data_IF_700243109110
#
_entry.id   IF_700243109110
#
_cell.length_a   1.000
_cell.length_b   1.000
_cell.length_c   1.000
_cell.angle_alpha   90.00
_cell.angle_beta   90.00
_cell.angle_gamma   90.00
#
_symmetry.space_group_name_H-M   'P 1'
#
loop_
_entity.id
_entity.type
_entity.pdbx_description
1 polymer ?
#
# COMPACT_ATOMS: atom_id res chain seq x y z
N UNK A 1 24.79 -53.33 -8.69
CA UNK A 1 25.82 -52.96 -9.80
C UNK A 1 25.42 -54.30 -10.62
N UNK A 2 24.80 -54.03 -12.15
CA UNK A 2 24.59 -55.24 -12.72
C UNK A 2 24.81 -54.34 -14.20
N UNK A 3 25.28 -55.43 -15.18
CA UNK A 3 25.76 -55.39 -16.75
C UNK A 3 24.63 -54.94 -17.56
N UNK A 4 25.15 -54.36 -17.84
CA UNK A 4 24.71 -53.67 -19.78
C UNK A 4 25.67 -54.01 -20.94
N UNK A 5 24.58 -55.15 -22.07
CA UNK A 5 24.86 -55.62 -22.84
C UNK A 5 23.86 -55.60 -23.63
N UNK A 6 23.43 -55.07 -24.72
CA UNK A 6 24.07 -54.41 -26.09
C UNK A 6 23.05 -55.06 -27.48
N UNK A 7 23.37 -54.56 -28.69
CA UNK A 7 22.54 -54.59 -29.70
C UNK A 7 20.83 -54.42 -29.77
N UNK A 8 20.55 -54.09 -31.15
CA UNK A 8 21.58 -53.45 -32.29
C UNK A 8 19.72 -53.08 -33.27
N UNK A 9 20.26 -52.59 -34.29
CA UNK A 9 19.36 -52.32 -35.64
C UNK A 9 18.25 -51.95 -35.80
N UNK A 10 17.27 -51.57 -36.89
CA UNK A 10 18.04 -51.00 -38.19
C UNK A 10 16.57 -50.64 -39.23
N UNK A 11 16.73 -49.61 -39.87
CA UNK A 11 15.65 -49.80 -40.91
C UNK A 11 14.60 -49.31 -40.59
N UNK A 12 13.53 -48.82 -41.54
CA UNK A 12 13.89 -48.02 -43.09
C UNK A 12 11.94 -47.74 -43.28
N UNK A 13 11.79 -46.55 -44.28
CA UNK A 13 10.84 -46.57 -45.13
C UNK A 13 9.64 -45.95 -44.72
N UNK A 14 8.76 -45.82 -45.16
CA UNK A 14 8.53 -44.56 -46.35
C UNK A 14 7.50 -44.02 -46.53
N UNK A 15 6.90 -43.27 -46.86
CA UNK A 15 5.35 -42.57 -48.03
C UNK A 15 4.17 -42.33 -47.32
N UNK A 16 3.52 -41.89 -47.65
CA UNK A 16 3.07 -40.81 -48.46
C UNK A 16 1.38 -40.64 -48.52
N UNK A 17 0.68 -39.56 -49.32
CA UNK A 17 -0.35 -38.91 -49.35
C UNK A 17 -1.54 -39.11 -48.11
N UNK A 18 -3.04 -38.52 -48.16
CA UNK A 18 -3.69 -36.82 -48.73
C UNK A 18 -4.93 -37.41 -48.52
N UNK A 19 -5.82 -36.73 -48.70
CA UNK A 19 -7.61 -37.18 -48.84
C UNK A 19 -8.03 -37.29 -46.91
N UNK A 20 -9.40 -36.88 -47.10
CA UNK A 20 -10.40 -35.90 -46.90
C UNK A 20 -11.76 -36.32 -46.84
N UNK A 21 -12.15 -35.11 -45.95
CA UNK A 21 -13.98 -34.52 -45.96
C UNK A 21 -15.09 -35.69 -45.90
N UNK A 22 -16.42 -35.39 -45.60
CA UNK A 22 -17.51 -35.65 -45.43
C UNK A 22 -17.75 -36.25 -44.28
N UNK A 23 -19.34 -36.35 -43.67
CA UNK A 23 -20.52 -35.54 -43.79
C UNK A 23 -20.61 -34.61 -42.22
N UNK A 24 -21.37 -33.43 -42.31
CA UNK A 24 -22.32 -32.40 -43.22
C UNK A 24 -23.54 -33.04 -43.65
N UNK A 25 -24.86 -32.39 -42.89
CA UNK A 25 -26.11 -31.43 -42.84
C UNK A 25 -26.26 -30.87 -42.50
N UNK A 26 -27.52 -30.00 -42.07
CA UNK A 26 -27.87 -29.33 -43.84
C UNK A 26 -28.58 -27.53 -43.11
N UNK A 27 -29.16 -26.97 -44.22
CA UNK A 27 -29.69 -26.05 -45.48
C UNK A 27 -29.35 -24.98 -44.90
N UNK A 28 -29.75 -23.97 -46.33
CA UNK A 28 -29.51 -24.43 -47.80
C UNK A 28 -28.81 -22.73 -48.68
N UNK A 29 -29.46 -22.53 -49.45
CA UNK A 29 -29.17 -20.93 -50.70
C UNK A 29 -30.17 -20.90 -51.31
N UNK A 30 -30.15 -20.01 -52.20
CA UNK A 30 -29.16 -18.94 -53.01
C UNK A 30 -28.45 -17.94 -52.40
N UNK A 31 -27.68 -17.15 -53.22
CA UNK A 31 -27.13 -17.42 -54.90
C UNK A 31 -27.55 -16.12 -55.27
N UNK A 32 -27.35 -15.73 -56.44
CA UNK A 32 -25.89 -15.68 -57.18
C UNK A 32 -24.90 -14.88 -58.24
N UNK A 33 -23.97 -14.52 -58.36
CA UNK A 33 -23.26 -13.22 -59.09
C UNK A 33 -23.59 -12.09 -58.63
N UNK A 34 -23.10 -10.80 -58.75
CA UNK A 34 -21.84 -10.62 -59.58
C UNK A 34 -21.55 -9.59 -60.30
N UNK A 35 -20.67 -8.48 -59.75
CA UNK A 35 -19.45 -7.56 -60.08
C UNK A 35 -20.23 -6.41 -60.84
N UNK A 36 -19.50 -4.86 -59.78
CA UNK A 36 -19.26 -3.72 -60.69
C UNK A 36 -20.42 -2.61 -60.84
N UNK A 37 -20.71 -1.03 -60.88
CA UNK A 37 -20.83 -0.24 -61.32
C UNK A 37 -22.17 0.23 -60.78
N UNK A 38 -22.41 1.40 -60.88
CA UNK A 38 -23.58 2.70 -61.28
C UNK A 38 -24.23 3.23 -60.19
N UNK A 39 -23.76 4.37 -59.28
CA UNK A 39 -24.53 5.57 -59.75
C UNK A 39 -25.83 5.61 -58.97
N UNK A 40 -25.65 6.26 -57.45
CA UNK A 40 -26.26 7.56 -57.69
C UNK A 40 -28.09 8.11 -57.25
N UNK A 41 -28.99 8.44 -56.44
CA UNK A 41 -29.90 9.73 -56.62
C UNK A 41 -29.88 10.38 -55.40
N UNK A 42 -30.73 11.34 -54.99
CA UNK A 42 -30.76 12.58 -55.54
C UNK A 42 -30.86 13.65 -54.79
N UNK A 43 -30.48 14.45 -53.94
CA UNK A 43 -30.58 16.18 -53.26
C UNK A 43 -29.86 16.90 -53.09
N UNK A 44 -29.51 17.42 -54.66
CA UNK A 44 -28.85 18.57 -54.97
C UNK A 44 -27.92 19.51 -53.95
N UNK A 45 -26.97 19.19 -53.82
CA UNK A 45 -25.68 20.38 -53.78
C UNK A 45 -25.56 21.56 -54.47
N UNK A 46 -26.23 22.15 -53.86
CA UNK A 46 -26.33 24.04 -54.53
C UNK A 46 -24.42 24.36 -54.56
N UNK A 47 -23.57 24.60 -55.47
CA UNK A 47 -22.24 24.89 -55.49
C UNK A 47 -22.16 26.65 -55.30
N UNK A 48 -21.61 27.08 -53.98
CA UNK A 48 -20.77 28.53 -54.27
C UNK A 48 -19.16 27.79 -53.87
N UNK A 49 -17.87 28.51 -54.55
CA UNK A 49 -17.23 28.42 -54.64
C UNK A 49 -16.35 29.70 -53.92
N UNK A 50 -15.86 29.95 -52.71
CA UNK A 50 -15.19 31.35 -52.50
C UNK A 50 -14.24 30.64 -51.09
N UNK A 51 -12.77 31.21 -51.41
CA UNK A 51 -11.74 30.90 -50.98
C UNK A 51 -12.08 31.70 -49.66
N UNK A 52 -11.74 31.61 -48.43
CA UNK A 52 -11.90 32.29 -47.59
C UNK A 52 -10.75 31.38 -46.16
N UNK A 53 -10.43 32.00 -45.79
CA UNK A 53 -9.22 31.83 -44.79
C UNK A 53 -9.85 32.20 -43.60
N UNK A 54 -10.36 31.45 -42.30
CA UNK A 54 -10.75 32.00 -41.17
C UNK A 54 -10.08 30.71 -40.29
N UNK A 55 -9.13 31.46 -39.75
CA UNK A 55 -8.97 32.54 -38.83
C UNK A 55 -9.60 32.36 -37.38
N UNK A 56 -9.49 30.87 -36.92
CA UNK A 56 -9.61 30.39 -35.87
C UNK A 56 -9.19 30.77 -34.59
N UNK A 57 -7.97 31.58 -34.65
CA UNK A 57 -6.57 31.87 -33.86
C UNK A 57 -7.10 33.20 -32.84
N UNK A 58 -8.03 34.01 -33.21
CA UNK A 58 -8.32 35.38 -32.31
C UNK A 58 -9.49 35.11 -31.22
N UNK A 59 -8.72 34.69 -30.15
CA UNK A 59 -8.78 35.60 -28.95
C UNK A 59 -7.89 35.11 -27.48
N UNK A 60 -6.99 33.95 -27.65
CA UNK A 60 -5.68 33.85 -26.67
C UNK A 60 -5.52 35.05 -25.69
N UNK A 61 -5.73 35.27 -24.54
CA UNK A 61 -5.22 36.62 -23.96
C UNK A 61 -3.40 36.68 -23.85
N UNK A 62 -3.31 38.00 -23.50
CA UNK A 62 -1.51 38.25 -23.94
C UNK A 62 -0.74 37.46 -22.50
N UNK A 63 -1.50 37.36 -21.31
CA UNK A 63 -1.50 36.35 -20.09
C UNK A 63 -1.24 34.98 -20.66
N UNK A 64 -2.48 34.42 -21.26
CA UNK A 64 -1.91 33.09 -21.99
C UNK A 64 -1.10 32.27 -23.01
N UNK A 65 -0.79 33.79 -23.74
CA UNK A 65 -0.14 33.54 -24.50
C UNK A 65 1.90 33.07 -24.07
N UNK A 66 1.78 34.54 -23.03
CA UNK A 66 2.92 34.31 -22.19
C UNK A 66 3.12 33.39 -21.03
N UNK A 67 2.01 32.87 -20.71
CA UNK A 67 2.02 31.49 -19.70
C UNK A 67 2.21 30.17 -20.53
N UNK A 68 1.83 29.98 -21.87
CA UNK A 68 2.31 28.90 -22.80
C UNK A 68 3.57 29.06 -23.31
N UNK A 69 3.68 30.11 -23.73
CA UNK A 69 5.59 30.56 -24.12
C UNK A 69 6.61 29.96 -23.00
N UNK A 70 6.04 30.36 -21.39
CA UNK A 70 6.83 30.08 -20.13
C UNK A 70 6.61 28.43 -20.15
N UNK A 71 5.24 27.99 -20.09
CA UNK A 71 5.08 26.27 -20.15
C UNK A 71 6.22 25.61 -21.15
N UNK A 72 6.48 26.23 -22.57
CA UNK A 72 7.16 25.71 -23.53
C UNK A 72 8.55 25.61 -23.56
N UNK A 73 9.10 26.82 -22.53
CA UNK A 73 10.36 26.89 -22.36
C UNK A 73 10.81 26.27 -21.16
N UNK A 74 10.05 25.96 -20.18
CA UNK A 74 9.74 24.93 -18.65
C UNK A 74 10.17 23.43 -19.31
N UNK A 75 9.44 23.13 -20.28
CA UNK A 75 9.25 22.18 -20.84
C UNK A 75 10.57 21.33 -21.28
N UNK A 76 10.82 22.36 -22.30
CA UNK A 76 12.60 22.51 -23.11
C UNK A 76 13.08 22.48 -22.08
N UNK A 77 13.51 23.25 -20.79
CA UNK A 77 14.70 23.37 -20.27
C UNK A 77 14.78 21.63 -19.34
N UNK A 78 13.32 21.35 -18.53
CA UNK A 78 13.50 20.23 -17.47
C UNK A 78 12.84 19.49 -18.12
N UNK A 79 12.29 18.87 -19.25
CA UNK A 79 11.58 17.75 -19.85
C UNK A 79 9.83 17.57 -19.67
N UNK A 80 9.37 17.10 -20.58
CA UNK A 80 8.11 16.19 -20.95
C UNK A 80 7.74 15.84 -19.23
N UNK A 81 6.66 16.60 -18.78
CA UNK A 81 5.79 16.29 -17.54
C UNK A 81 6.73 17.35 -16.13
N UNK A 82 7.83 18.18 -15.97
CA UNK A 82 8.40 19.07 -15.13
C UNK A 82 7.17 20.34 -15.00
N UNK A 83 6.19 20.14 -15.99
CA UNK A 83 4.85 21.18 -15.29
C UNK A 83 3.48 20.74 -16.28
N UNK A 84 2.65 20.72 -15.85
CA UNK A 84 1.79 19.90 -16.19
C UNK A 84 0.28 20.77 -15.03
N UNK A 85 -0.81 20.97 -16.10
CA UNK A 85 -2.47 21.29 -15.47
C UNK A 85 -3.23 20.16 -14.79
N UNK A 86 -3.06 20.31 -13.17
CA UNK A 86 -3.84 19.53 -12.44
C UNK A 86 -5.03 19.03 -12.98
N UNK A 87 -5.60 19.65 -13.02
CA UNK A 87 -7.00 19.06 -14.03
C UNK A 87 -6.92 18.38 -15.26
N UNK A 88 -5.79 18.69 -16.28
CA UNK A 88 -5.56 18.25 -17.51
C UNK A 88 -4.78 17.04 -17.70
N UNK A 89 -4.09 16.76 -16.94
CA UNK A 89 -3.29 15.64 -16.84
C UNK A 89 -3.65 14.41 -16.30
N UNK A 90 -3.34 13.08 -16.94
CA UNK A 90 -4.17 11.50 -17.47
C UNK A 90 -3.30 11.21 -16.04
N UNK A 91 -3.33 11.59 -14.79
CA UNK A 91 -3.19 10.99 -13.84
C UNK A 91 -4.24 9.67 -13.56
N UNK A 92 -4.02 8.43 -13.14
CA UNK A 92 -5.14 7.51 -12.88
C UNK A 92 -6.20 8.15 -11.79
N UNK A 93 -7.15 7.99 -12.10
CA UNK A 93 -8.51 8.55 -11.04
C UNK A 93 -7.78 7.67 -9.86
N UNK A 94 -7.49 6.69 -9.86
CA UNK A 94 -7.26 5.66 -8.71
C UNK A 94 -5.79 5.55 -8.50
N UNK A 95 -5.57 5.90 -7.43
CA UNK A 95 -4.24 5.59 -6.88
C UNK A 95 -3.53 4.33 -6.72
N UNK A 96 -2.47 3.72 -7.61
CA UNK A 96 -2.34 2.25 -6.92
C UNK A 96 -1.89 1.84 -5.61
N UNK A 97 -2.40 0.93 -5.36
CA UNK A 97 -2.54 0.60 -4.21
C UNK A 97 -2.40 -1.21 -3.61
N UNK A 98 -1.36 -1.39 -2.48
CA UNK A 98 -1.21 -2.76 -2.08
C UNK A 98 -2.00 -3.30 -1.36
N UNK A 99 -3.05 -4.15 -1.19
CA UNK A 99 -3.50 -4.65 0.20
C UNK A 99 -2.67 -4.65 1.24
N UNK A 100 -2.95 -4.26 2.93
CA UNK A 100 -2.46 -4.27 3.94
C UNK A 100 -2.21 -5.93 4.50
N UNK A 101 -3.42 -6.93 3.96
CA UNK A 101 -3.66 -8.46 4.18
C UNK A 101 -5.10 -8.64 5.33
N UNK A 102 -4.99 -7.38 5.81
CA UNK A 102 -6.11 -6.87 6.67
C UNK A 102 -7.70 -6.52 5.60
N UNK A 103 -8.41 -6.82 5.37
CA UNK A 103 -9.47 -5.78 5.06
C UNK A 103 -10.19 -5.07 5.81
N UNK A 104 -10.18 -4.93 6.94
CA UNK A 104 -10.37 -3.65 8.25
C UNK A 104 -9.44 -2.72 7.77
N UNK A 105 -8.04 -2.81 7.67
CA UNK A 105 -7.50 -2.01 7.85
C UNK A 105 -7.71 -1.26 6.23
N UNK A 106 -7.30 -2.01 5.07
CA UNK A 106 -7.60 -1.70 3.82
C UNK A 106 -8.77 -0.71 4.05
N UNK A 107 -10.21 -1.12 4.59
CA UNK A 107 -11.18 -0.01 4.64
C UNK A 107 -11.12 1.44 5.21
N UNK A 108 -9.95 1.42 6.63
CA UNK A 108 -9.65 2.58 7.15
C UNK A 108 -8.66 3.09 6.77
N UNK A 109 -7.91 2.69 5.51
CA UNK A 109 -6.99 3.50 4.75
C UNK A 109 -7.47 4.02 3.52
N UNK A 110 -9.31 3.75 3.63
CA UNK A 110 -9.96 4.85 2.54
C UNK A 110 -10.03 4.53 1.49
N UNK A 111 -8.42 4.28 0.49
CA UNK A 111 -8.42 3.88 -0.62
C UNK A 111 -7.79 2.27 -1.25
N UNK A 112 -8.15 1.73 -0.36
CA UNK A 112 -8.22 0.07 0.16
C UNK A 112 -6.66 -0.81 0.22
N UNK A 113 -6.17 -0.08 0.35
CA UNK A 113 -4.49 -0.23 0.96
C UNK A 113 -3.20 0.76 0.96
N UNK A 114 -2.34 0.25 0.98
CA UNK A 114 -1.33 1.08 1.17
C UNK A 114 -0.56 1.97 -0.03
N UNK A 115 -0.70 3.37 -0.41
CA UNK A 115 -0.30 4.03 -1.62
C UNK A 115 1.16 3.73 -2.59
N UNK A 116 1.35 3.18 -4.02
CA UNK A 116 2.25 2.85 -4.25
C UNK A 116 3.01 4.29 -4.62
N UNK A 117 4.67 3.93 -5.05
CA UNK A 117 5.20 5.13 -4.60
C UNK A 117 5.43 6.21 -3.78
N UNK A 118 5.27 6.17 -2.23
CA UNK A 118 4.99 6.51 -1.26
C UNK A 118 5.80 6.01 -0.31
N UNK A 119 5.99 6.41 1.03
CA UNK A 119 6.42 6.25 2.06
C UNK A 119 5.55 5.94 3.20
N UNK A 120 5.59 4.88 4.14
CA UNK A 120 4.36 4.60 4.87
C UNK A 120 5.82 4.17 6.12
N UNK A 121 5.09 4.58 7.64
CA UNK A 121 5.74 4.34 8.70
C UNK A 121 4.71 3.44 9.25
N UNK A 122 5.03 2.63 9.83
CA UNK A 122 4.47 1.32 10.71
C UNK A 122 4.99 1.56 12.42
N UNK A 123 4.41 1.99 13.34
CA UNK A 123 5.33 2.52 14.31
C UNK A 123 4.27 1.34 16.07
N UNK A 124 4.62 1.45 17.29
CA UNK A 124 4.44 0.51 18.17
C UNK A 124 5.39 -0.18 18.70
N UNK A 125 4.36 -0.65 20.28
CA UNK A 125 5.16 -0.97 21.10
C UNK A 125 5.73 -2.11 20.57
N UNK A 126 7.02 -3.27 21.36
CA UNK A 126 7.36 -4.79 21.20
C UNK A 126 5.93 -5.55 20.93
N UNK A 127 6.17 -6.67 20.84
CA UNK A 127 5.27 -7.80 20.02
C UNK A 127 3.49 -7.16 19.70
N UNK A 128 3.59 -6.07 19.43
CA UNK A 128 2.30 -5.42 18.77
C UNK A 128 1.88 -5.69 17.03
N UNK A 129 3.06 -6.50 16.70
CA UNK A 129 2.59 -7.13 15.28
C UNK A 129 3.15 -6.39 14.33
N UNK A 130 3.92 -5.18 14.32
CA UNK A 130 4.55 -4.54 13.09
C UNK A 130 5.27 -5.15 11.94
N UNK A 131 6.09 -6.12 12.13
CA UNK A 131 6.93 -7.23 11.47
C UNK A 131 5.66 -7.90 10.60
N UNK A 132 5.14 -8.47 11.63
CA UNK A 132 3.71 -9.40 10.98
C UNK A 132 2.58 -9.03 9.55
N UNK A 133 2.19 -7.21 10.06
CA UNK A 133 1.22 -6.67 9.09
C UNK A 133 2.74 -6.29 8.09
N UNK A 134 3.90 -5.93 8.35
CA UNK A 134 5.00 -5.45 7.06
C UNK A 134 5.15 -7.34 5.92
N UNK A 135 4.93 -7.80 6.44
CA UNK A 135 4.76 -9.48 5.77
C UNK A 135 3.81 -9.96 5.26
N UNK A 136 2.47 -9.47 5.64
CA UNK A 136 1.41 -9.74 4.96
C UNK A 136 1.31 -8.70 3.71
N UNK A 137 1.92 -7.10 3.60
CA UNK A 137 1.98 -6.19 3.16
C UNK A 137 2.98 -7.24 1.60
N UNK A 138 3.72 -7.46 1.84
CA UNK A 138 5.09 -8.36 1.22
C UNK A 138 4.04 -9.83 0.48
N UNK A 139 3.00 -10.45 1.13
CA UNK A 139 2.61 -11.52 0.97
C UNK A 139 1.15 -11.22 -0.16
N UNK A 140 0.90 -9.79 -0.29
CA UNK A 140 -0.37 -9.35 -0.93
C UNK A 140 0.54 -8.84 -2.33
N UNK A 141 1.63 -8.17 -1.92
CA UNK A 141 2.38 -7.52 -3.20
C UNK A 141 2.96 -8.94 -3.92
N UNK A 142 3.02 -10.39 -3.36
CA UNK A 142 3.86 -10.82 -4.49
C UNK A 142 2.99 -11.81 -4.68
N UNK A 143 1.96 -11.56 -4.35
CA UNK A 143 0.38 -12.50 -4.76
C UNK A 143 0.26 -11.68 -6.32
N UNK A 144 0.11 -10.77 -6.13
CA UNK A 144 -0.25 -9.70 -7.85
C UNK A 144 1.26 -9.59 -8.41
N UNK A 145 2.49 -10.64 -8.17
CA UNK A 145 3.28 -11.02 -9.24
C UNK A 145 4.30 -10.03 -8.91
N UNK A 146 4.64 -9.01 -7.61
CA UNK A 146 5.20 -7.94 -7.42
C UNK A 146 6.46 -8.29 -6.80
N UNK A 147 7.86 -7.87 -7.10
CA UNK A 147 9.14 -8.10 -6.43
C UNK A 147 8.89 -7.24 -4.92
N UNK A 148 9.82 -8.41 -4.02
CA UNK A 148 9.73 -7.41 -2.26
C UNK A 148 11.14 -7.58 -2.03
N UNK A 149 11.66 -6.62 -1.39
CA UNK A 149 12.63 -6.85 -0.38
C UNK A 149 12.46 -6.40 1.40
N UNK A 150 13.09 -6.97 2.01
CA UNK A 150 13.55 -7.12 3.19
C UNK A 150 14.69 -6.34 3.93
N UNK A 151 14.99 -5.60 4.41
CA UNK A 151 15.94 -5.02 5.26
C UNK A 151 16.00 -5.03 6.80
N UNK A 152 16.61 -6.26 7.25
CA UNK A 152 16.52 -6.60 8.17
C UNK A 152 17.72 -6.13 9.03
N UNK A 153 17.29 -5.38 9.55
CA UNK A 153 18.62 -4.33 10.89
C UNK A 153 18.65 -4.91 11.97
N UNK A 154 17.26 -5.06 12.94
CA UNK A 154 17.25 -5.77 13.87
C UNK A 154 17.69 -7.49 14.02
N UNK A 155 18.02 -8.35 12.68
CA UNK A 155 18.39 -9.79 12.52
C UNK A 155 17.38 -10.52 13.06
N UNK A 156 16.57 -10.08 12.93
CA UNK A 156 14.99 -10.64 13.45
C UNK A 156 13.97 -11.36 12.73
N UNK A 157 14.27 -11.29 11.77
CA UNK A 157 12.85 -12.36 10.60
C UNK A 157 13.40 -13.83 10.70
N UNK A 158 12.24 -13.83 11.80
CA UNK A 158 11.94 -15.42 11.36
C UNK A 158 11.39 -16.14 10.18
N UNK A 159 11.79 -16.84 9.28
CA UNK A 159 11.46 -17.39 7.82
C UNK A 159 10.29 -18.43 7.94
N UNK A 160 10.19 -19.04 8.91
CA UNK A 160 8.88 -19.85 9.18
C UNK A 160 7.46 -19.33 9.23
N UNK A 161 7.92 -18.02 10.25
CA UNK A 161 6.67 -16.94 10.25
C UNK A 161 6.46 -16.61 8.84
N UNK A 162 7.44 -15.79 8.00
CA UNK A 162 7.01 -15.46 6.71
C UNK A 162 6.36 -16.49 5.71
N UNK A 163 6.59 -17.79 6.11
CA UNK A 163 6.55 -18.29 5.02
C UNK A 163 4.53 -19.02 5.24
N UNK A 164 4.49 -19.14 6.82
CA UNK A 164 2.95 -19.63 7.12
C UNK A 164 2.07 -18.41 7.20
N UNK A 165 2.56 -16.96 7.22
CA UNK A 165 2.15 -15.64 6.31
C UNK A 165 1.65 -16.13 4.79
N UNK A 166 2.31 -16.84 4.06
CA UNK A 166 2.16 -16.97 2.37
C UNK A 166 3.07 -16.01 1.54
N UNK A 167 4.38 -15.79 2.86
CA UNK A 167 5.82 -14.66 1.70
C UNK A 167 6.13 -15.75 1.32
N UNK A 168 6.33 -15.59 -0.28
CA UNK A 168 7.05 -16.93 -1.28
C UNK A 168 8.53 -16.34 -0.54
N UNK A 169 9.27 -16.62 0.03
CA UNK A 169 10.99 -16.66 0.76
C UNK A 169 11.94 -17.07 -0.15
N UNK A 170 11.16 -17.58 -1.48
CA UNK A 170 12.42 -17.67 -2.28
C UNK A 170 12.56 -16.86 -3.25
N UNK A 171 11.96 -15.86 -3.50
CA UNK A 171 11.57 -14.72 -4.04
C UNK A 171 11.47 -13.10 -3.29
N UNK A 172 12.16 -13.47 -2.05
CA UNK A 172 12.32 -12.29 -1.21
C UNK A 172 13.66 -11.65 -1.30
N UNK A 173 14.05 -10.86 -1.85
CA UNK A 173 15.24 -9.90 -1.27
C UNK A 173 15.66 -9.94 0.20
N UNK A 174 16.49 -10.19 0.94
CA UNK A 174 16.91 -10.43 2.33
C UNK A 174 18.18 -10.06 2.18
N UNK A 175 18.20 -8.45 2.85
CA UNK A 175 19.67 -7.86 3.37
C UNK A 175 19.60 -7.39 4.97
N UNK A 176 20.83 -8.09 5.51
CA UNK A 176 21.06 -7.86 6.83
C UNK A 176 22.39 -6.78 6.93
N UNK A 177 21.95 -5.55 6.60
CA UNK A 177 23.10 -4.50 6.51
C UNK A 177 24.09 -4.15 7.64
N UNK A 178 25.24 -4.06 7.73
CA UNK A 178 26.30 -4.04 9.25
C UNK A 178 25.82 -2.07 8.91
N UNK A 179 25.59 -1.06 8.69
CA UNK A 179 25.14 -0.09 9.10
C UNK A 179 23.79 0.84 8.35
N UNK A 180 23.49 2.13 8.92
CA UNK A 180 22.45 2.64 8.67
C UNK A 180 22.50 3.18 6.89
N UNK A 181 24.00 3.82 7.00
CA UNK A 181 24.16 4.16 5.53
C UNK A 181 23.73 3.31 4.42
N UNK A 182 24.95 2.03 4.60
CA UNK A 182 24.45 1.15 3.93
C UNK A 182 23.18 0.38 3.59
N UNK A 183 22.60 0.46 4.73
CA UNK A 183 20.98 0.19 4.68
C UNK A 183 19.95 0.73 3.68
N UNK A 184 20.39 2.13 4.16
CA UNK A 184 19.66 3.09 3.15
C UNK A 184 19.78 3.39 1.73
N UNK A 185 21.28 2.88 1.53
CA UNK A 185 22.03 3.10 -0.14
C UNK A 185 21.48 2.00 -0.67
N UNK A 186 21.64 0.84 -0.20
CA UNK A 186 20.73 -0.42 -0.49
C UNK A 186 18.75 -0.06 -0.97
N UNK A 187 18.44 0.55 -0.23
CA UNK A 187 17.25 0.84 -0.36
C UNK A 187 16.84 1.95 -1.73
N UNK A 188 17.97 3.23 -1.49
CA UNK A 188 18.07 3.45 -3.03
C UNK A 188 18.30 3.17 -3.97
N UNK A 189 19.32 2.26 -4.22
CA UNK A 189 19.55 1.25 -5.37
C UNK A 189 18.52 0.83 -6.16
N UNK A 190 17.71 -0.11 -4.78
CA UNK A 190 16.80 -1.20 -5.24
C UNK A 190 15.28 -0.07 -5.93
N UNK A 191 15.33 1.57 -5.15
CA UNK A 191 14.04 2.02 -5.91
C UNK A 191 14.43 2.58 -7.17
N UNK A 192 15.72 3.04 -7.67
CA UNK A 192 16.36 3.51 -8.80
C UNK A 192 16.77 2.37 -9.89
N UNK A 193 16.02 0.65 -9.30
CA UNK A 193 16.32 -0.30 -10.15
C UNK A 193 14.50 -0.17 -10.87
N UNK A 194 13.91 0.12 -10.35
CA UNK A 194 12.46 0.89 -10.94
C UNK A 194 11.71 -1.32 -11.04
N UNK A 195 12.44 -1.85 -9.69
CA UNK A 195 11.81 -3.18 -10.00
C UNK A 195 11.66 -3.86 -9.19
N UNK A 196 11.27 -3.23 -8.04
CA UNK A 196 10.59 -3.93 -6.45
C UNK A 196 9.50 -2.47 -6.39
N UNK A 197 8.06 -3.46 -5.87
CA UNK A 197 7.66 -2.70 -5.81
C UNK A 197 6.78 -2.48 -3.72
N UNK A 198 7.39 -3.21 -3.26
CA UNK A 198 7.77 -3.69 -1.74
C UNK A 198 8.83 -3.41 -0.97
N UNK A 199 9.40 -2.38 -0.55
CA UNK A 199 10.87 -2.31 0.10
C UNK A 199 10.11 -2.18 2.11
N UNK A 200 10.16 -3.34 2.75
CA UNK A 200 10.46 -3.17 4.16
C UNK A 200 11.71 -2.80 5.08
N UNK A 201 11.70 -1.89 5.73
CA UNK A 201 12.86 -1.90 6.60
C UNK A 201 12.45 -1.98 8.10
N UNK A 202 13.37 -3.38 8.67
CA UNK A 202 12.95 -3.65 9.97
C UNK A 202 14.19 -3.48 11.01
N UNK A 203 14.63 -2.09 12.00
CA UNK A 203 13.50 -1.05 12.03
C UNK A 203 14.38 0.14 11.75
N UNK A 204 13.75 1.21 12.26
CA UNK A 204 14.66 2.77 12.07
C UNK A 204 15.35 2.78 13.55
N UNK A 205 15.09 2.16 14.28
CA UNK A 205 15.60 2.18 15.83
C UNK A 205 17.23 2.04 15.43
N UNK A 206 16.69 0.42 14.61
CA UNK A 206 18.49 -0.14 14.33
C UNK A 206 19.52 0.29 13.15
N UNK A 207 18.94 1.24 12.47
CA UNK A 207 19.66 2.04 11.43
C UNK A 207 20.83 3.12 12.14
N UNK A 208 21.84 2.74 12.75
CA UNK A 208 23.06 3.14 13.55
C UNK A 208 23.61 3.58 12.30
N UNK A 209 23.91 5.11 12.48
CA UNK A 209 24.82 5.42 11.74
C UNK A 209 26.29 5.05 11.96
N UNK A 210 27.15 4.58 10.65
CA UNK A 210 28.46 4.05 10.76
C UNK A 210 29.14 4.92 11.92
N UNK A 211 29.45 6.06 11.87
CA UNK A 211 29.87 7.15 12.39
C UNK A 211 29.92 6.72 14.08
N UNK A 212 29.02 5.72 14.84
CA UNK A 212 28.26 5.75 16.15
C UNK A 212 28.62 4.51 16.16
N UNK A 213 28.70 3.64 14.93
CA UNK A 213 29.28 2.12 15.10
C UNK A 213 30.59 2.13 15.01
N UNK A 214 31.59 2.94 14.72
CA UNK A 214 33.21 2.90 14.80
C UNK A 214 33.42 3.39 16.06
N UNK A 215 32.43 4.20 17.01
CA UNK A 215 32.66 5.01 18.18
C UNK A 215 33.35 4.00 19.92
N UNK A 216 33.26 4.63 20.62
CA UNK A 216 33.14 3.96 22.08
C UNK A 216 31.64 4.43 22.46
N UNK A 217 31.89 3.12 23.60
CA UNK A 217 30.48 2.61 24.61
C UNK A 217 30.27 4.60 25.20
N UNK A 218 29.55 5.20 25.02
CA UNK A 218 29.49 6.05 25.48
C UNK A 218 29.53 7.74 24.69
N UNK A 219 30.15 7.89 23.86
CA UNK A 219 30.36 8.74 23.21
C UNK A 219 28.89 9.80 22.57
N UNK A 220 28.97 10.97 22.89
CA UNK A 220 28.00 11.80 22.45
C UNK A 220 27.58 12.29 21.11
N UNK A 221 26.79 10.95 20.74
CA UNK A 221 26.56 11.22 19.11
C UNK A 221 25.38 11.86 18.82
N UNK A 222 24.83 13.18 18.95
CA UNK A 222 23.85 13.66 19.12
C UNK A 222 22.94 14.01 17.42
N UNK A 223 22.16 12.91 17.77
CA UNK A 223 21.04 13.08 16.32
C UNK A 223 21.38 12.76 15.08
N UNK A 224 22.63 12.15 15.27
CA UNK A 224 23.11 11.65 13.78
C UNK A 224 22.35 10.84 13.08
N UNK A 225 21.89 9.48 13.58
CA UNK A 225 20.60 9.17 13.20
C UNK A 225 19.24 9.82 12.13
N UNK A 226 19.08 11.33 13.13
CA UNK A 226 18.02 11.90 12.59
C UNK A 226 18.33 12.47 11.41
N UNK A 227 20.09 12.91 11.46
CA UNK A 227 20.34 13.81 9.82
C UNK A 227 20.70 12.92 9.02
N UNK A 228 21.04 11.25 9.29
CA UNK A 228 20.70 10.59 8.28
C UNK A 228 19.66 10.17 7.79
N UNK A 229 18.63 10.20 8.46
CA UNK A 229 16.93 10.03 8.51
C UNK A 229 16.83 11.05 7.13
N UNK A 230 17.21 11.78 7.47
CA UNK A 230 16.58 13.41 6.83
C UNK A 230 17.62 13.47 5.76
N UNK A 231 18.53 13.23 5.23
CA UNK A 231 19.32 12.89 4.47
C UNK A 231 18.41 12.03 3.30
N UNK A 232 18.19 11.15 3.62
CA UNK A 232 18.15 10.16 2.97
C UNK A 232 16.48 10.06 2.07
N UNK A 233 15.75 10.28 3.09
CA UNK A 233 14.17 10.39 2.54
C UNK A 233 14.04 11.78 1.67
N UNK A 234 15.13 12.61 1.76
CA UNK A 234 14.90 13.40 0.28
C UNK A 234 15.52 13.11 -0.41
N UNK A 235 16.52 12.20 -0.55
CA UNK A 235 17.01 11.61 -2.18
C UNK A 235 15.74 10.66 -2.29
N UNK A 236 14.86 9.84 -1.20
CA UNK A 236 14.51 8.57 -2.18
C UNK A 236 12.77 9.11 -2.76
N UNK A 237 12.53 9.76 -1.89
CA UNK A 237 11.04 10.48 -2.65
C UNK A 237 10.61 10.80 -3.89
N UNK A 238 11.71 11.63 -4.27
CA UNK A 238 11.92 11.52 -6.25
C UNK A 238 11.62 10.16 -6.54
N UNK A 239 12.81 9.53 -6.22
CA UNK A 239 12.75 8.00 -7.23
C UNK A 239 11.99 6.96 -6.77
N UNK A 240 10.59 7.17 -5.32
CA UNK A 240 9.70 6.58 -4.60
C UNK A 240 8.91 6.91 -6.01
N UNK A 241 8.34 7.90 -6.59
CA UNK A 241 7.24 8.25 -6.88
C UNK A 241 7.44 8.05 -8.49
N UNK A 242 8.67 8.04 -9.05
CA UNK A 242 8.97 7.60 -10.23
C UNK A 242 9.04 5.68 -10.08
N UNK A 243 9.58 4.92 -9.45
CA UNK A 243 9.13 3.77 -9.25
C UNK A 243 7.80 3.18 -9.14
N UNK A 244 7.04 3.91 -8.41
CA UNK A 244 6.16 2.92 -7.62
C UNK A 244 6.42 2.30 -6.93
N UNK A 245 7.27 2.43 -6.28
CA UNK A 245 7.79 0.99 -5.05
C UNK A 245 7.13 1.99 -3.58
N UNK A 246 6.36 1.12 -2.77
CA UNK A 246 6.50 1.02 -1.38
C UNK A 246 7.49 1.28 -0.59
N UNK A 247 8.02 1.85 0.53
CA UNK A 247 9.04 2.15 1.14
C UNK A 247 8.41 2.09 2.68
N UNK A 248 8.05 0.77 3.42
CA UNK A 248 7.56 0.91 5.02
C UNK A 248 8.79 0.59 5.68
N UNK A 249 8.69 1.71 6.40
CA UNK A 249 9.51 2.04 7.55
C UNK A 249 8.67 1.12 9.02
N UNK A 250 9.27 -0.12 9.45
CA UNK A 250 8.70 -0.19 10.84
C UNK A 250 9.86 1.13 11.65
N UNK A 251 8.91 1.39 12.95
CA UNK A 251 10.03 1.85 14.35
C UNK A 251 9.46 1.37 15.13
N UNK A 252 10.38 2.40 16.36
CA UNK A 252 9.95 1.96 17.57
C UNK A 252 9.15 2.31 18.18
N UNK A 253 8.19 2.59 19.43
CA UNK A 253 7.88 3.87 20.18
C UNK A 253 9.50 4.19 21.60
N UNK A 254 9.56 5.07 21.77
CA UNK A 254 10.22 5.55 23.30
C UNK A 254 9.51 6.85 24.15
N UNK A 255 9.36 6.16 25.25
CA UNK A 255 8.83 7.84 26.09
C UNK A 255 9.79 8.76 26.34
N UNK A 256 9.41 9.96 25.54
CA UNK A 256 9.89 11.48 26.04
C UNK A 256 9.89 11.13 27.26
N UNK A 257 10.77 11.48 28.26
CA UNK A 257 11.45 12.69 29.34
C UNK A 257 10.59 14.24 29.01
N UNK A 258 9.77 14.21 29.87
CA UNK A 258 9.14 15.70 29.92
C UNK A 258 10.21 16.32 30.66
N UNK A 259 11.09 17.37 30.73
CA UNK A 259 11.57 18.08 31.50
C UNK A 259 10.79 19.05 32.65
N UNK A 260 9.74 19.83 31.95
CA UNK A 260 8.89 20.34 32.87
C UNK A 260 7.23 19.22 32.94
N UNK A 261 7.26 19.39 34.92
CA UNK A 261 5.91 18.55 35.17
C UNK A 261 4.54 18.73 34.73
N UNK A 262 4.23 19.23 33.47
CA UNK A 262 2.65 19.52 33.12
C UNK A 262 1.18 18.13 32.99
N UNK A 263 0.61 18.69 33.06
CA UNK A 263 -0.68 17.35 33.38
C UNK A 263 -0.39 16.45 31.99
N UNK A 264 0.28 15.81 31.99
CA UNK A 264 0.20 14.83 30.87
C UNK A 264 1.07 13.57 31.12
N UNK A 265 1.00 12.45 30.64
CA UNK A 265 1.68 11.00 30.60
C UNK A 265 2.83 11.56 29.82
N UNK A 266 3.72 10.68 30.10
CA UNK A 266 5.13 10.54 28.85
C UNK A 266 4.62 10.23 27.81
N UNK A 267 4.94 11.22 26.96
CA UNK A 267 4.20 11.44 25.03
C UNK A 267 5.41 9.89 24.32
N UNK A 268 4.78 9.37 23.60
CA UNK A 268 4.95 8.62 22.68
C UNK A 268 6.19 9.15 21.36
N UNK A 269 7.14 9.02 21.43
CA UNK A 269 7.93 9.35 20.23
C UNK A 269 8.63 8.00 19.63
N UNK A 270 8.96 8.53 18.85
CA UNK A 270 9.10 7.43 17.25
C UNK A 270 11.02 8.09 16.63
N UNK A 271 11.65 6.22 17.20
CA UNK A 271 13.12 6.97 16.55
C UNK A 271 13.35 7.36 14.87
N UNK A 272 14.72 8.00 14.30
CA UNK A 272 15.02 8.32 13.60
C UNK A 272 14.71 10.44 13.19
N UNK A 273 14.07 10.85 14.48
CA UNK A 273 13.68 12.15 14.51
C UNK A 273 12.46 12.48 13.34
N UNK A 274 11.88 13.80 13.16
CA UNK A 274 11.22 14.48 12.75
C UNK A 274 10.65 14.15 11.23
N UNK A 275 11.55 13.46 10.53
CA UNK A 275 11.70 13.59 9.36
C UNK A 275 10.53 12.46 8.87
N UNK A 276 10.79 10.87 9.02
CA UNK A 276 10.01 10.55 8.36
C UNK A 276 8.38 10.80 9.12
N UNK A 277 7.92 11.48 10.23
CA UNK A 277 6.65 11.87 10.28
C UNK A 277 6.25 12.67 9.13
N UNK A 278 7.05 13.67 8.41
CA UNK A 278 6.66 14.64 7.74
C UNK A 278 6.70 13.85 6.26
N UNK A 279 7.69 13.03 5.83
CA UNK A 279 8.35 12.33 4.37
C UNK A 279 6.62 11.13 4.31
N UNK A 280 6.21 10.31 5.42
CA UNK A 280 5.45 9.49 5.32
C UNK A 280 4.38 10.19 4.77
N UNK A 281 3.49 9.09 3.98
CA UNK A 281 2.26 9.61 3.32
C UNK A 281 1.21 8.98 4.46
N UNK A 282 1.14 7.70 4.81
CA UNK A 282 0.82 6.89 5.89
C UNK A 282 1.16 6.57 6.70
N UNK A 283 1.07 6.95 8.29
CA UNK A 283 1.54 6.65 9.39
C UNK A 283 0.51 5.48 9.74
N UNK A 284 0.95 4.37 10.76
CA UNK A 284 0.06 3.55 11.53
C UNK A 284 0.76 2.88 12.90
N UNK A 285 -0.41 3.54 13.73
CA UNK A 285 0.43 3.15 15.05
C UNK A 285 -0.35 1.81 15.70
N UNK A 286 0.19 0.94 15.74
CA UNK A 286 -0.23 -0.24 15.73
C UNK A 286 0.07 -0.88 17.39
N UNK A 287 -0.91 -0.98 18.28
CA UNK A 287 -0.67 -1.70 19.21
C UNK A 287 -2.09 -2.37 20.10
N UNK A 288 -1.36 -3.79 21.01
CA UNK A 288 -1.98 -4.88 21.30
C UNK A 288 -2.66 -4.35 22.03
N UNK A 289 -4.23 -4.55 22.10
CA UNK A 289 -4.95 -4.65 22.95
C UNK A 289 -5.62 -5.89 23.81
N UNK A 290 -5.34 -7.03 23.28
CA UNK A 290 -5.43 -8.47 23.97
C UNK A 290 -4.92 -9.78 23.95
N UNK A 291 -5.40 -10.34 24.29
CA UNK A 291 -4.81 -11.89 23.98
C UNK A 291 -6.24 -12.56 23.65
N UNK A 292 -6.44 -13.07 22.48
CA UNK A 292 -7.62 -14.67 21.77
C UNK A 292 -6.59 -15.71 22.70
N UNK A 293 -7.80 -15.46 23.58
CA UNK A 293 -7.75 -17.43 24.51
C UNK A 293 -9.11 -18.16 24.01
N UNK A 294 -8.82 -19.70 24.34
CA UNK A 294 -9.70 -20.48 24.32
C UNK A 294 -9.25 -22.23 25.54
N UNK A 295 -9.68 -21.51 26.30
CA UNK A 295 -9.69 -22.37 27.81
C UNK A 295 -8.77 -21.16 28.07
N UNK A 296 -7.61 -22.31 29.11
CA UNK A 296 -6.11 -21.43 29.29
C UNK A 296 -5.51 -21.29 28.19
N UNK A 297 -5.25 -21.70 26.77
CA UNK A 297 -4.54 -21.30 26.01
C UNK A 297 -4.57 -20.28 24.98
N UNK A 298 -3.73 -19.52 24.99
CA UNK A 298 -3.50 -18.02 24.13
C UNK A 298 -3.25 -18.35 22.90
N UNK A 299 -4.28 -18.38 22.10
CA UNK A 299 -3.74 -18.83 20.33
C UNK A 299 -3.20 -17.49 20.12
N UNK A 300 -2.93 -16.27 20.36
CA UNK A 300 -2.98 -15.19 19.54
C UNK A 300 -3.14 -13.90 20.00
N UNK A 301 -2.85 -12.70 19.22
CA UNK A 301 -3.24 -11.46 20.48
C UNK A 301 -4.28 -10.51 19.19
N UNK A 302 -5.47 -9.59 20.22
CA UNK A 302 -6.05 -9.01 19.13
C UNK A 302 -5.34 -7.50 19.19
N UNK A 303 -5.59 -6.97 18.29
CA UNK A 303 -4.69 -5.74 17.64
C UNK A 303 -5.09 -4.88 16.97
N UNK A 304 -5.04 -3.33 17.62
CA UNK A 304 -5.63 -2.23 17.23
C UNK A 304 -4.59 -1.39 16.18
N UNK A 305 -4.96 -1.35 15.22
CA UNK A 305 -4.09 0.40 14.39
C UNK A 305 -4.98 1.18 14.24
N UNK A 306 -4.27 2.34 14.21
CA UNK A 306 -5.00 3.84 14.23
C UNK A 306 -4.31 4.43 12.99
N UNK A 307 -4.82 5.10 12.53
CA UNK A 307 -4.57 5.31 11.05
C UNK A 307 -3.85 6.98 11.04
N UNK A 308 -2.66 7.14 11.91
CA UNK A 308 -2.45 8.70 12.53
C UNK A 308 -1.90 9.55 11.81
N UNK A 309 -1.90 8.97 10.45
CA UNK A 309 -1.73 9.98 8.94
C UNK A 309 -2.15 9.51 8.16
N UNK A 310 -2.79 9.95 7.14
CA UNK A 310 -2.89 9.45 5.71
C UNK A 310 -2.85 10.81 4.84
N UNK A 311 -2.14 10.60 3.80
CA UNK A 311 -2.23 11.51 3.04
C UNK A 311 -3.07 11.77 1.40
N UNK A 312 -3.82 10.95 1.88
CA UNK A 312 -4.83 10.23 0.65
C UNK A 312 -6.08 9.27 0.62
N UNK A 313 -6.21 9.31 1.79
CA UNK A 313 -8.14 9.60 2.80
C UNK A 313 -7.90 10.44 4.31
N UNK A 314 -9.41 10.38 4.42
CA UNK A 314 -9.57 11.46 5.80
C UNK A 314 -8.14 9.76 6.97
N UNK A 315 -8.12 10.41 7.49
CA UNK A 315 -7.06 10.07 8.90
C UNK A 315 -7.52 9.57 9.83
N UNK A 316 -7.42 9.29 11.16
CA UNK A 316 -7.38 8.87 12.27
C UNK A 316 -8.66 7.62 12.77
N UNK A 317 -8.73 7.13 11.45
CA UNK A 317 -9.72 6.28 11.18
C UNK A 317 -9.43 4.72 12.30
N UNK A 318 -9.79 3.83 13.15
CA UNK A 318 -8.85 2.76 13.25
C UNK A 318 -10.13 1.55 12.90
N UNK A 319 -8.68 0.25 12.81
CA UNK A 319 -8.95 -0.70 12.28
C UNK A 319 -8.87 -2.06 13.74
N UNK A 320 -9.37 -2.62 13.95
CA UNK A 320 -9.54 -4.28 14.58
C UNK A 320 -9.26 -5.69 14.06
N UNK A 321 -8.24 -6.62 14.34
CA UNK A 321 -8.14 -7.86 13.77
C UNK A 321 -7.64 -8.91 14.76
N UNK A 322 -7.54 -10.11 14.93
CA UNK A 322 -7.04 -11.17 15.13
C UNK A 322 -5.98 -11.09 14.85
N UNK A 323 -4.47 -11.55 15.22
CA UNK A 323 -3.31 -12.28 14.71
C UNK A 323 -3.48 -13.37 15.54
N UNK A 324 -3.40 -14.77 15.17
CA UNK A 324 -2.87 -15.99 15.62
C UNK A 324 -1.85 -16.46 15.05
N UNK A 325 -0.89 -16.84 16.37
CA UNK A 325 0.19 -17.06 16.06
C UNK A 325 0.64 -18.21 15.27
N UNK A 326 2.21 -17.86 14.50
CA UNK A 326 2.27 -18.71 13.70
C UNK A 326 1.16 -19.09 12.45
N UNK A 327 0.30 -18.05 11.90
CA UNK A 327 -0.49 -17.68 11.01
C UNK A 327 -0.35 -16.00 10.42
N UNK A 328 -0.49 -15.18 11.71
CA UNK A 328 -0.61 -13.91 11.07
C UNK A 328 -2.28 -13.50 11.02
N UNK A 329 -2.43 -12.90 10.13
CA UNK A 329 -4.02 -12.35 10.54
C UNK A 329 -4.84 -13.21 10.16
N UNK A 330 -6.16 -13.01 11.05
CA UNK A 330 -7.19 -14.33 10.78
C UNK A 330 -8.16 -13.38 10.07
N UNK A 331 -7.95 -13.66 8.55
CA UNK A 331 -8.84 -13.10 7.69
C UNK A 331 -10.34 -13.54 7.96
N UNK A 332 -10.85 -14.63 8.18
CA UNK A 332 -11.76 -15.25 8.54
C UNK A 332 -12.58 -14.59 10.02
N UNK A 333 -11.84 -14.03 11.21
CA UNK A 333 -12.00 -13.83 11.92
C UNK A 333 -13.00 -12.20 11.75
N UNK A 334 -11.86 -11.61 11.23
CA UNK A 334 -12.71 -9.90 10.74
C UNK A 334 -13.60 -10.05 9.64
N UNK A 335 -13.63 -10.97 8.55
CA UNK A 335 -14.54 -10.90 8.18
C UNK A 335 -16.55 -10.91 8.79
N UNK A 336 -15.83 -11.97 9.76
CA UNK A 336 -16.95 -12.08 10.53
C UNK A 336 -17.57 -10.99 11.78
N UNK A 337 -16.39 -10.13 12.18
CA UNK A 337 -16.78 -9.19 13.15
C UNK A 337 -17.23 -8.17 12.52
N UNK A 338 -16.55 -7.48 11.04
CA UNK A 338 -16.91 -6.92 10.01
C UNK A 338 -18.27 -6.91 9.33
N UNK A 339 -18.97 -8.11 9.51
CA UNK A 339 -20.45 -8.27 8.65
C UNK A 339 -21.45 -8.27 9.88
N UNK A 340 -20.50 -8.16 11.58
CA UNK A 340 -21.53 -7.73 12.54
C UNK A 340 -21.61 -6.35 13.13
N UNK A 341 -20.41 -5.73 12.58
CA UNK A 341 -20.65 -4.21 12.58
C UNK A 341 -21.83 -3.46 11.17
N UNK A 342 -21.30 -3.76 10.16
CA UNK A 342 -22.47 -3.98 8.89
C UNK A 342 -23.77 -4.34 8.89
N UNK A 343 -24.28 -5.03 10.05
CA UNK A 343 -25.24 -5.67 10.31
C UNK A 343 -25.73 -6.69 9.04
N UNK A 344 -24.52 -7.72 8.97
CA UNK A 344 -24.94 -8.82 7.84
C UNK A 344 -24.96 -10.13 8.12
N UNK A 345 -24.37 -10.27 9.75
CA UNK A 345 -24.38 -11.10 10.84
C UNK A 345 -25.03 -10.59 11.83
N UNK A 346 -26.69 -11.33 12.75
CA UNK A 346 -26.56 -10.62 14.03
C UNK A 346 -26.14 -11.20 14.81
N UNK A 347 -25.69 -11.02 16.19
CA UNK A 347 -25.05 -10.98 16.85
C UNK A 347 -26.73 -11.35 18.72
N UNK A 348 -26.47 -12.78 19.13
CA UNK A 348 -26.95 -12.48 19.98
C UNK A 348 -26.83 -13.41 21.28
N UNK A 349 -26.25 -12.41 22.09
CA UNK A 349 -25.19 -13.02 22.64
C UNK A 349 -24.08 -14.36 22.62
N UNK A 350 -24.39 -14.79 23.03
CA UNK A 350 -23.19 -16.46 22.03
C UNK A 350 -23.82 -16.85 20.67
N UNK A 351 -24.58 -16.49 20.32
CA UNK A 351 -25.49 -17.21 19.14
C UNK A 351 -25.30 -15.79 18.06
N UNK A 352 -24.90 -16.33 16.63
CA UNK A 352 -24.49 -16.01 15.80
C UNK A 352 -25.86 -16.13 14.30
N UNK A 353 -26.35 -15.42 14.10
CA UNK A 353 -27.70 -15.70 13.24
C UNK A 353 -26.88 -15.08 11.28
N UNK A 354 -27.02 -15.56 10.68
CA UNK A 354 -26.62 -16.09 9.32
C UNK A 354 -26.96 -16.87 8.67
N UNK A 355 -27.65 -15.99 7.34
CA UNK A 355 -28.67 -16.95 6.31
C UNK A 355 -30.14 -17.70 7.24
N UNK A 356 -30.58 -17.36 8.13
CA UNK A 356 -32.07 -17.69 9.05
C UNK A 356 -31.15 -18.77 9.56
N UNK A 357 -29.96 -19.39 9.85
CA UNK A 357 -29.22 -20.55 10.26
C UNK A 357 -28.56 -19.26 11.75
N UNK A 358 -28.57 -20.26 13.04
CA UNK A 358 -27.90 -19.47 14.17
C UNK A 358 -26.97 -20.68 14.57
N UNK A 359 -25.88 -20.13 14.62
CA UNK A 359 -24.73 -20.90 15.07
C UNK A 359 -24.32 -20.26 16.58
N UNK A 360 -23.82 -21.09 17.34
CA UNK A 360 -23.12 -21.23 18.82
C UNK A 360 -21.68 -20.68 19.10
N UNK A 361 -21.25 -19.72 18.92
CA UNK A 361 -20.48 -19.42 18.71
C UNK A 361 -19.48 -18.99 17.63
N UNK A 362 -18.56 -17.94 18.09
CA UNK A 362 -17.90 -17.73 16.74
C UNK A 362 -16.60 -18.58 15.99
N UNK A 363 -16.53 -19.77 16.41
CA UNK A 363 -15.82 -21.12 16.03
C UNK A 363 -16.66 -22.35 15.48
N UNK A 364 -17.79 -21.90 15.74
CA UNK A 364 -19.07 -22.39 14.98
C UNK A 364 -19.26 -22.03 13.66
N UNK A 365 -19.34 -20.63 13.47
CA UNK A 365 -19.30 -19.73 12.41
C UNK A 365 -18.38 -19.84 11.57
N UNK A 366 -17.19 -19.73 11.69
CA UNK A 366 -15.72 -20.18 11.58
C UNK A 366 -16.31 -21.37 10.51
N UNK A 367 -15.94 -22.24 10.86
CA UNK A 367 -16.38 -23.87 10.34
C UNK A 367 -16.88 -23.49 9.52
N UNK A 368 -18.40 -23.29 9.43
CA UNK A 368 -19.50 -23.75 8.37
C UNK A 368 -19.27 -22.18 7.59
N UNK A 369 -18.42 -21.53 7.26
CA UNK A 369 -18.09 -20.57 6.75
C UNK A 369 -16.74 -20.89 5.63
N UNK A 370 -16.26 -21.47 6.74
CA UNK A 370 -14.75 -22.39 5.16
C UNK A 370 -15.23 -23.24 4.58
N UNK A 371 -16.20 -24.09 5.60
CA UNK A 371 -16.90 -25.65 4.68
C UNK A 371 -17.52 -25.23 3.20
N UNK A 372 -17.87 -23.71 3.08
CA UNK A 372 -19.01 -23.51 2.03
C UNK A 372 -18.31 -22.23 1.48
N UNK A 373 -17.02 -21.65 0.84
CA UNK A 373 -16.42 -20.76 0.47
C UNK A 373 -17.42 -19.47 0.86
N UNK A 374 -18.53 -19.44 1.67
CA UNK A 374 -18.98 -18.69 2.26
C UNK A 374 -18.45 -17.05 2.58
N UNK A 375 -17.46 -17.26 3.09
CA UNK A 375 -16.08 -15.85 3.38
C UNK A 375 -16.20 -15.54 2.47
N UNK A 376 -15.94 -15.76 1.18
CA UNK A 376 -15.47 -15.13 0.10
C UNK A 376 -16.89 -14.31 -0.39
N UNK A 377 -18.31 -14.86 -0.18
CA UNK A 377 -19.31 -14.37 -0.41
C UNK A 377 -20.08 -13.04 0.79
N UNK A 378 -19.70 -13.27 1.80
CA UNK A 378 -19.70 -12.16 2.72
C UNK A 378 -18.66 -11.03 2.12
N UNK A 379 -17.25 -11.26 1.80
CA UNK A 379 -16.36 -10.44 2.01
C UNK A 379 -16.91 -9.59 0.65
N UNK A 380 -17.46 -10.33 -0.70
CA UNK A 380 -17.97 -9.73 -1.67
C UNK A 380 -19.22 -8.20 -1.07
N UNK A 381 -20.28 -9.33 0.01
CA UNK A 381 -21.07 -8.24 0.12
C UNK A 381 -20.61 -7.03 0.76
N UNK A 382 -19.78 -7.50 1.94
CA UNK A 382 -19.41 -6.26 2.63
C UNK A 382 -18.80 -5.25 1.64
N UNK A 383 -17.97 -5.50 0.50
CA UNK A 383 -17.38 -4.59 -0.24
C UNK A 383 -18.53 -3.30 -0.84
N UNK A 384 -19.16 -4.35 -1.50
CA UNK A 384 -20.64 -3.54 -1.98
C UNK A 384 -21.43 -2.68 -1.17
N UNK A 385 -21.53 -4.05 0.61
CA UNK A 385 -21.72 -2.27 1.39
C UNK A 385 -21.49 -1.16 2.02
N UNK A 386 -20.20 -1.08 1.43
CA UNK A 386 -19.30 -0.19 2.07
C UNK A 386 -19.03 0.72 0.98
N UNK A 387 -19.09 0.42 -0.31
CA UNK A 387 -19.37 1.11 -1.32
C UNK A 387 -20.71 1.93 -1.51
N UNK A 388 -21.81 1.41 -1.41
CA UNK A 388 -23.11 1.98 -1.38
C UNK A 388 -22.98 2.62 0.12
N UNK A 389 -22.82 2.54 1.23
CA UNK A 389 -22.53 3.42 2.30
C UNK A 389 -21.26 4.79 2.26
N UNK A 390 -21.70 6.13 1.94
CA UNK A 390 -21.00 6.56 2.55
C UNK A 390 -20.91 6.65 4.09
N UNK A 391 -19.64 6.78 4.54
CA UNK A 391 -19.16 6.71 6.08
C UNK A 391 -19.72 7.45 6.82
N UNK A 392 -21.24 7.42 7.43
CA UNK A 392 -21.18 8.06 8.38
C UNK A 392 -20.30 7.56 9.68
N UNK A 393 -19.70 8.65 10.34
CA UNK A 393 -19.17 8.70 11.57
C UNK A 393 -19.79 8.23 12.68
N UNK A 394 -19.73 7.22 13.55
CA UNK A 394 -19.48 7.19 14.50
C UNK A 394 -19.70 8.06 15.58
N UNK A 395 -20.51 9.35 16.04
CA UNK A 395 -20.57 10.59 17.00
C UNK A 395 -19.48 10.54 18.02
N UNK A 396 -19.14 9.54 18.75
CA UNK A 396 -18.14 8.81 19.44
C UNK A 396 -16.76 9.50 18.63
N UNK A 397 -16.74 8.75 17.60
CA UNK A 397 -15.44 8.61 16.75
C UNK A 397 -15.09 10.47 16.53
N UNK A 398 -16.30 10.89 15.83
CA UNK A 398 -16.13 12.57 15.84
C UNK A 398 -15.12 12.93 17.05
N UNK A 399 -16.01 13.13 17.94
CA UNK A 399 -15.73 13.62 19.09
C UNK A 399 -14.37 13.52 19.45
N UNK A 400 -13.77 12.55 19.60
CA UNK A 400 -12.32 11.99 19.94
C UNK A 400 -11.38 12.33 18.13
N UNK A 401 -11.73 12.64 17.46
CA UNK A 401 -10.70 13.17 16.45
C UNK A 401 -10.79 14.89 16.91
N UNK A 402 -11.97 15.27 16.96
CA UNK A 402 -11.53 16.62 17.62
C UNK A 402 -10.77 17.16 18.58
N UNK A 403 -10.95 15.98 19.76
CA UNK A 403 -9.78 16.31 20.52
C UNK A 403 -8.05 15.97 20.33
N UNK A 404 -8.25 15.05 19.31
CA UNK A 404 -7.10 14.61 18.83
C UNK A 404 -6.53 15.99 17.34
N UNK A 405 -7.15 16.94 17.51
CA UNK A 405 -6.63 17.81 16.08
C UNK A 405 -6.48 18.97 17.00
N UNK A 406 -7.44 19.51 18.43
CA UNK A 406 -6.81 20.79 19.20
C UNK A 406 -5.57 20.48 19.43
N UNK A 407 -5.29 19.63 20.52
CA UNK A 407 -3.62 18.67 20.46
C UNK A 407 -2.91 18.95 19.77
N UNK A 408 -3.28 19.29 18.13
CA UNK A 408 -2.08 19.01 17.45
C UNK A 408 -2.37 20.20 16.67
N UNK A 409 -3.10 21.25 16.85
CA UNK A 409 -2.90 22.26 16.75
C UNK A 409 -2.14 23.33 17.44
N UNK A 410 -2.41 22.82 18.89
CA UNK A 410 -1.56 23.73 20.33
C UNK A 410 -0.06 23.38 20.34
N UNK A 411 -0.01 22.28 19.93
CA UNK A 411 1.42 21.91 19.45
C UNK A 411 2.46 22.12 18.16
N UNK A 412 1.62 22.88 17.29
CA UNK A 412 2.02 23.71 16.42
C UNK A 412 2.27 25.22 16.40
N UNK A 413 1.48 26.15 17.03
CA UNK A 413 1.16 27.55 17.71
C UNK A 413 2.66 27.51 18.18
N UNK A 414 3.00 26.72 19.65
CA UNK A 414 3.60 27.26 20.47
C UNK A 414 5.62 27.67 19.77
N UNK A 415 5.60 26.23 18.43
CA UNK A 415 7.07 26.26 18.66
C UNK A 415 7.20 27.69 17.07
N UNK A 416 6.57 28.55 17.52
CA UNK A 416 6.74 29.61 16.09
C UNK A 416 6.90 30.93 16.73
N UNK A 417 7.53 31.17 18.54
CA UNK A 417 7.42 32.38 18.79
C UNK A 417 9.08 32.54 19.23
N UNK A 418 10.19 31.92 18.67
CA UNK A 418 11.54 31.56 19.79
C UNK A 418 12.36 31.99 18.70
N UNK A 419 12.47 33.29 18.02
CA UNK A 419 13.38 34.10 17.07
C UNK A 419 13.89 35.49 16.72
N UNK A 420 12.96 35.76 17.97
CA UNK A 420 13.11 37.10 18.30
C UNK A 420 14.07 37.31 19.29
N UNK A 421 14.98 36.73 20.05
CA UNK A 421 15.54 37.25 21.69
C UNK A 421 17.38 37.27 21.35
N UNK A 422 17.95 37.35 20.19
CA UNK A 422 19.39 36.88 20.16
C UNK A 422 20.04 37.99 19.15
N UNK A 423 19.77 39.71 20.08
CA UNK A 423 20.46 41.01 19.19
C UNK A 423 20.28 41.99 20.19
N UNK A 424 20.79 41.49 21.76
CA UNK A 424 20.52 42.62 22.80
C UNK A 424 21.86 42.39 24.14
N UNK A 425 22.69 41.98 23.44
CA UNK A 425 24.37 41.76 24.57
C UNK A 425 25.64 41.87 24.28
N UNK A 426 25.78 43.30 23.64
CA UNK A 426 26.94 43.24 23.26
C UNK A 426 27.09 45.38 23.43
N UNK A 427 26.99 45.96 24.59
CA UNK A 427 27.10 47.38 24.95
C UNK A 427 27.38 47.75 25.73
#
# INVERSE_FOLDING_TARGET
MAWLLRNANISLLKRSFFHSDLLTRFCCKPGLLGTSQVLSFSTRKRRSKSDGSDSGEENMCKKDVALQQAIDQITSAYGKGSIMWLGRSVAPKNIPVVSTGSFALDIALGVGGLPKGRVVEIFGPEASGKTTLALHVIAEAQKLGGYCAFVDAEHALDKTLAESIGVNTKNLLLSQPDCGEQALGLVDTLIRSGSVDVIVVDSVAALVPKGELDGEMGDAHMAMQARLMSQALRKLCHSLSLSQCILVFINQVRSKISTFGGFGGPTEVTCGGNALKFYASVRLNIKRIGFVKKGEETLGSQVLVKVVKNKHAPPFKTAQFELEFGKGISREAEVIELSIKYKLVKKSGSFYEYNGQNFHGKDALKRFLADSDGIQELASKLREKILNTEPELDPEEEAMIGDLMEQMEEMVSVDSTDETAVAAVEA
#
